data_IF_760794704224
#
_entry.id   IF_760794704224
#
_cell.length_a   1.000
_cell.length_b   1.000
_cell.length_c   1.000
_cell.angle_alpha   90.00
_cell.angle_beta   90.00
_cell.angle_gamma   90.00
#
_symmetry.space_group_name_H-M   'P 1'
#
loop_
_entity.id
_entity.type
_entity.pdbx_description
1 polymer ?
#
# COMPACT_ATOMS: atom_id res chain seq x y z
N UNK A 1 -17.74 -21.54 -5.18
CA UNK A 1 -18.73 -20.28 -5.14
C UNK A 1 -18.58 -19.73 -7.01
N UNK A 2 -19.52 -20.17 -7.56
CA UNK A 2 -19.57 -19.89 -8.52
C UNK A 2 -19.93 -18.05 -9.02
N UNK A 3 -19.13 -17.64 -9.65
CA UNK A 3 -19.38 -16.53 -9.85
C UNK A 3 -20.46 -16.21 -11.02
N UNK A 4 -21.98 -15.99 -11.08
CA UNK A 4 -22.77 -16.09 -12.19
C UNK A 4 -23.61 -14.66 -12.63
N UNK A 5 -23.09 -13.34 -12.58
CA UNK A 5 -23.03 -12.46 -12.55
C UNK A 5 -22.19 -11.84 -13.25
N UNK A 6 -22.85 -11.69 -14.59
CA UNK A 6 -21.99 -11.18 -15.28
C UNK A 6 -22.51 -9.36 -15.49
N UNK A 7 -21.76 -8.19 -15.08
CA UNK A 7 -22.28 -6.83 -15.57
C UNK A 7 -21.45 -6.09 -16.35
N UNK A 8 -22.44 -5.43 -17.86
CA UNK A 8 -21.65 -5.30 -18.65
C UNK A 8 -22.10 -3.34 -18.67
N UNK A 9 -20.91 -2.83 -18.53
CA UNK A 9 -20.69 -1.53 -18.16
C UNK A 9 -20.32 -0.80 -19.67
N UNK A 10 -21.79 0.08 -20.20
CA UNK A 10 -21.37 0.60 -21.27
C UNK A 10 -20.67 2.00 -21.10
N UNK A 11 -19.68 2.53 -21.57
CA UNK A 11 -19.11 3.29 -21.86
C UNK A 11 -18.85 4.08 -22.91
N UNK A 12 -19.12 5.25 -23.01
CA UNK A 12 -18.95 6.26 -24.25
C UNK A 12 -17.64 6.62 -24.43
N UNK A 13 -16.90 6.72 -23.34
CA UNK A 13 -15.43 7.23 -23.49
C UNK A 13 -14.57 6.24 -23.10
N UNK A 14 -13.86 5.17 -22.86
CA UNK A 14 -12.84 5.08 -22.38
C UNK A 14 -11.06 5.26 -21.98
N UNK A 15 -10.95 5.91 -21.12
CA UNK A 15 -9.36 6.41 -21.04
C UNK A 15 -8.83 5.37 -20.23
N UNK A 16 -7.77 4.53 -21.07
CA UNK A 16 -6.70 3.72 -20.66
C UNK A 16 -5.54 4.02 -20.73
N UNK A 17 -4.73 3.52 -19.53
CA UNK A 17 -3.51 3.44 -19.56
C UNK A 17 -2.88 2.96 -20.73
N UNK A 18 -1.91 3.39 -21.49
CA UNK A 18 -1.61 2.41 -22.61
C UNK A 18 -0.30 1.38 -21.70
N UNK A 19 -1.26 0.44 -21.13
CA UNK A 19 -1.27 -0.93 -20.34
C UNK A 19 -0.67 -2.21 -21.05
N UNK A 20 -1.07 -2.14 -22.62
CA UNK A 20 -1.37 -3.27 -23.49
C UNK A 20 -0.01 -3.65 -24.14
N UNK A 21 0.94 -4.17 -23.45
CA UNK A 21 2.21 -5.22 -23.58
C UNK A 21 3.48 -4.49 -24.56
N UNK A 22 4.15 -4.61 -23.39
CA UNK A 22 5.51 -4.47 -23.17
C UNK A 22 5.53 -3.96 -22.09
N UNK A 23 7.50 -4.25 -21.54
CA UNK A 23 8.05 -4.62 -20.41
C UNK A 23 8.09 -3.09 -19.86
N UNK A 24 7.42 -1.69 -20.31
CA UNK A 24 7.62 -0.64 -19.67
C UNK A 24 6.70 0.59 -19.46
N UNK A 25 5.51 -0.24 -18.87
CA UNK A 25 4.63 1.02 -17.94
C UNK A 25 5.03 1.83 -17.01
N UNK A 26 5.60 3.31 -17.42
CA UNK A 26 6.35 3.52 -16.50
C UNK A 26 5.27 4.54 -14.83
N UNK A 27 4.74 5.14 -15.81
CA UNK A 27 3.85 5.67 -14.94
C UNK A 27 2.70 6.06 -15.08
N UNK A 28 1.66 5.85 -14.02
CA UNK A 28 -0.03 5.87 -14.55
C UNK A 28 0.03 7.63 -15.00
N UNK A 29 -1.36 7.40 -16.23
CA UNK A 29 -1.09 8.58 -17.01
C UNK A 29 -1.93 9.94 -16.50
N UNK A 30 -1.18 11.08 -16.42
CA UNK A 30 -1.70 12.64 -15.57
C UNK A 30 -3.46 12.56 -15.41
N UNK A 31 -4.66 12.01 -16.45
CA UNK A 31 -5.51 12.68 -16.12
C UNK A 31 -6.08 11.55 -15.83
N UNK A 32 -5.45 10.13 -15.55
CA UNK A 32 -6.56 9.20 -14.47
C UNK A 32 -6.12 9.47 -13.10
N UNK A 33 -4.89 10.39 -12.71
CA UNK A 33 -4.49 10.85 -11.60
C UNK A 33 -5.62 11.99 -11.18
N UNK A 34 -5.94 13.04 -12.58
CA UNK A 34 -6.41 14.13 -12.06
C UNK A 34 -7.98 13.58 -11.62
N UNK A 35 -8.44 12.52 -12.10
CA UNK A 35 -9.85 11.81 -11.74
C UNK A 35 -9.98 11.45 -10.83
N UNK A 36 -8.70 10.56 -10.16
CA UNK A 36 -8.36 10.57 -8.64
C UNK A 36 -8.47 11.54 -7.77
N UNK A 37 -7.73 12.28 -8.22
CA UNK A 37 -8.02 13.44 -7.16
C UNK A 37 -9.11 14.03 -6.87
N UNK A 38 -9.89 14.50 -8.45
CA UNK A 38 -11.34 14.67 -8.33
C UNK A 38 -12.33 14.01 -7.43
N UNK A 39 -12.18 12.62 -7.59
CA UNK A 39 -12.95 11.69 -7.16
C UNK A 39 -12.69 12.10 -5.35
N UNK A 40 -11.89 12.28 -5.31
CA UNK A 40 -11.50 12.80 -3.79
C UNK A 40 -11.62 13.89 -2.93
N UNK A 41 -11.78 14.97 -3.53
CA UNK A 41 -12.56 16.00 -3.38
C UNK A 41 -14.25 16.00 -3.08
N UNK A 42 -15.04 15.04 -3.56
CA UNK A 42 -16.36 15.17 -3.73
C UNK A 42 -16.86 13.59 -2.47
N UNK A 43 -15.95 13.17 -1.85
CA UNK A 43 -16.01 12.43 -0.68
C UNK A 43 -16.13 13.10 0.95
N UNK A 44 -17.52 12.96 1.06
CA UNK A 44 -17.56 13.15 2.28
C UNK A 44 -16.94 13.02 3.70
N UNK A 45 -16.75 13.51 4.24
CA UNK A 45 -15.94 13.04 5.56
C UNK A 45 -16.60 12.93 6.70
N UNK A 46 -16.42 11.99 7.16
CA UNK A 46 -18.10 10.62 8.06
C UNK A 46 -16.75 10.22 9.17
N UNK A 47 -15.80 9.92 8.91
CA UNK A 47 -14.82 9.85 9.85
C UNK A 47 -13.24 10.17 9.79
N UNK A 48 -12.24 10.68 10.67
CA UNK A 48 -11.27 11.47 10.80
C UNK A 48 -10.14 10.11 10.81
N UNK A 49 -9.27 10.22 10.58
CA UNK A 49 -8.16 9.22 10.64
C UNK A 49 -6.86 9.89 11.52
N UNK A 50 -6.20 9.25 11.94
CA UNK A 50 -4.45 10.29 12.08
C UNK A 50 -4.32 10.75 10.70
N UNK A 51 -3.17 11.49 11.23
CA UNK A 51 -2.01 12.04 9.48
C UNK A 51 -1.19 10.70 9.36
N UNK A 52 -0.63 9.97 10.68
CA UNK A 52 -0.01 8.92 10.40
C UNK A 52 -0.04 7.55 10.39
N UNK A 53 0.04 6.98 9.34
CA UNK A 53 -0.75 5.70 8.94
C UNK A 53 0.34 4.57 8.76
N UNK A 54 -0.14 3.70 9.28
CA UNK A 54 0.50 1.82 9.00
C UNK A 54 -0.41 1.50 8.54
N UNK A 55 0.05 1.11 6.83
CA UNK A 55 -1.21 -0.06 6.09
C UNK A 55 -0.86 -1.24 6.42
N UNK A 56 -1.49 -1.63 7.33
CA UNK A 56 -1.47 -2.84 7.95
C UNK A 56 -1.75 -4.32 6.12
N UNK A 57 -1.27 -5.03 6.93
CA UNK A 57 -1.80 -6.37 5.79
C UNK A 57 -2.27 -7.37 6.70
N UNK A 58 -2.78 -7.54 8.02
CA UNK A 58 -3.30 -8.04 9.14
C UNK A 58 -4.41 -9.32 8.36
N UNK A 59 -4.99 -8.90 7.13
CA UNK A 59 -6.11 -9.48 6.66
C UNK A 59 -5.86 -10.13 5.37
N UNK A 60 -4.29 -9.71 4.76
CA UNK A 60 -3.47 -10.95 4.38
C UNK A 60 -2.92 -12.42 4.97
N UNK A 61 -3.76 -13.46 4.35
CA UNK A 61 -3.09 -15.04 5.04
C UNK A 61 -2.01 -14.99 4.86
N UNK A 62 -1.63 -16.30 4.48
CA UNK A 62 -0.42 -16.75 5.12
C UNK A 62 0.66 -16.69 3.85
N UNK A 63 0.54 -15.30 3.43
CA UNK A 63 1.30 -14.61 1.88
C UNK A 63 2.55 -13.09 2.10
N UNK A 64 3.33 -13.37 1.78
CA UNK A 64 4.20 -12.33 2.03
C UNK A 64 3.82 -11.30 3.51
N UNK A 65 4.13 -12.16 4.69
CA UNK A 65 3.86 -11.52 5.83
C UNK A 65 4.95 -11.05 6.12
N UNK A 66 4.64 -9.68 7.44
CA UNK A 66 5.67 -8.91 8.31
C UNK A 66 5.82 -9.48 9.56
N UNK A 67 6.89 -10.71 9.46
CA UNK A 67 6.85 -11.80 10.55
C UNK A 67 7.06 -11.03 12.32
N UNK A 68 7.44 -9.92 12.07
CA UNK A 68 7.56 -9.08 13.45
C UNK A 68 6.28 -7.82 13.35
N UNK A 69 5.31 -8.24 12.63
CA UNK A 69 4.37 -7.65 12.32
C UNK A 69 3.67 -6.63 13.83
N UNK A 70 3.18 -7.38 14.88
CA UNK A 70 3.28 -6.68 15.98
C UNK A 70 3.93 -5.79 16.65
N UNK A 71 5.31 -6.37 16.49
CA UNK A 71 6.59 -5.11 17.06
C UNK A 71 6.70 -3.55 16.23
N UNK A 72 5.83 -3.97 14.79
CA UNK A 72 6.04 -2.41 14.28
C UNK A 72 4.95 -1.61 14.36
N UNK A 73 4.16 -2.23 14.96
CA UNK A 73 2.67 -1.57 15.16
C UNK A 73 2.77 -1.07 16.53
N UNK A 74 4.00 -1.75 17.39
CA UNK A 74 3.88 -1.02 18.76
C UNK A 74 4.60 0.17 18.84
N UNK A 75 5.80 0.07 17.61
CA UNK A 75 6.61 1.04 17.68
C UNK A 75 5.59 2.22 17.11
N UNK A 76 4.72 2.11 15.90
CA UNK A 76 4.15 3.23 15.09
C UNK A 76 3.16 3.68 16.04
N UNK A 77 2.63 3.29 16.47
CA UNK A 77 1.45 3.27 17.29
C UNK A 77 1.91 4.59 18.46
N UNK A 78 3.57 4.08 19.28
CA UNK A 78 4.07 4.48 20.03
C UNK A 78 4.64 6.27 19.23
N UNK A 79 4.30 6.29 18.06
CA UNK A 79 4.91 7.66 17.66
C UNK A 79 3.29 8.13 16.84
N UNK A 80 2.08 8.02 16.99
CA UNK A 80 1.27 8.49 16.90
C UNK A 80 0.71 7.99 15.74
N UNK A 81 1.01 6.76 14.88
CA UNK A 81 0.56 6.31 13.44
C UNK A 81 -1.32 5.27 14.38
N UNK A 82 -1.89 5.64 13.03
CA UNK A 82 -2.82 4.56 13.02
C UNK A 82 -2.69 3.73 12.40
N UNK A 83 -3.17 2.28 13.10
CA UNK A 83 -3.27 1.15 12.45
C UNK A 83 -4.50 0.87 11.39
N UNK A 84 -4.06 0.68 10.11
CA UNK A 84 -5.16 0.54 9.21
C UNK A 84 -5.32 -0.27 8.67
N UNK A 85 -6.18 -1.23 8.13
CA UNK A 85 -6.78 -2.45 7.40
C UNK A 85 -7.26 -2.23 6.37
N UNK A 86 -7.06 -2.34 5.03
CA UNK A 86 -7.93 -1.33 4.19
C UNK A 86 -9.21 -1.97 3.72
N UNK A 87 -8.95 -3.24 4.22
CA UNK A 87 -10.11 -4.29 3.21
C UNK A 87 -10.62 -4.18 4.83
N UNK A 88 -10.75 -3.63 5.78
CA UNK A 88 -11.57 -3.46 6.46
C UNK A 88 -12.56 -2.44 6.37
N UNK A 89 -11.97 -1.29 5.38
CA UNK A 89 -12.61 -0.09 5.30
C UNK A 89 -13.27 0.14 4.25
N UNK A 90 -14.88 0.77 4.29
CA UNK A 90 -15.08 1.16 3.01
C UNK A 90 -14.53 2.27 2.37
N UNK A 91 -14.54 2.19 0.37
CA UNK A 91 -14.15 2.90 -0.27
C UNK A 91 -14.18 4.36 -0.15
N UNK A 92 -14.92 5.14 0.64
CA UNK A 92 -14.89 5.87 0.82
C UNK A 92 -14.37 6.62 2.24
N UNK A 93 -13.96 5.12 3.60
CA UNK A 93 -13.25 5.57 4.17
C UNK A 93 -11.49 5.54 3.86
N UNK A 94 -11.21 4.76 3.06
CA UNK A 94 -9.93 4.34 1.92
C UNK A 94 -9.69 5.61 1.68
N UNK A 95 -10.51 6.41 1.05
CA UNK A 95 -10.25 7.91 0.33
C UNK A 95 -9.94 8.75 1.33
N UNK A 96 -10.37 8.76 2.53
CA UNK A 96 -10.42 9.92 3.50
C UNK A 96 -9.16 9.70 4.07
N UNK A 97 -8.87 8.45 4.37
CA UNK A 97 -7.62 7.93 5.50
C UNK A 97 -5.88 8.68 4.72
N UNK A 98 -5.97 7.96 3.34
CA UNK A 98 -5.05 8.68 2.05
C UNK A 98 -4.95 9.94 1.77
N UNK A 99 -6.16 10.54 1.84
CA UNK A 99 -5.90 11.91 1.24
C UNK A 99 -5.72 13.03 2.00
N UNK A 100 -5.27 12.71 3.45
CA UNK A 100 -5.04 13.31 4.71
C UNK A 100 -4.57 13.29 5.11
N UNK A 101 -3.19 12.19 4.71
CA UNK A 101 -2.05 11.32 4.95
C UNK A 101 -0.87 12.33 5.35
N UNK A 102 -0.17 12.30 6.46
CA UNK A 102 1.05 13.29 5.64
C UNK A 102 2.74 12.14 5.97
N UNK A 103 2.64 10.84 7.09
CA UNK A 103 3.10 9.47 6.64
C UNK A 103 2.52 8.78 6.55
N UNK A 104 2.97 7.48 5.32
CA UNK A 104 2.30 6.53 5.37
C UNK A 104 3.49 5.15 5.07
N UNK A 105 3.68 4.44 5.93
CA UNK A 105 4.69 3.80 6.25
C UNK A 105 3.64 1.84 5.94
N UNK A 106 4.16 0.95 5.32
CA UNK A 106 3.13 -0.10 4.16
C UNK A 106 4.03 -1.12 3.92
N UNK A 107 3.90 -2.25 4.57
CA UNK A 107 3.87 -3.15 4.03
C UNK A 107 3.49 -3.37 1.90
N UNK A 108 4.64 -3.42 1.20
CA UNK A 108 4.56 -3.45 -0.29
C UNK A 108 2.91 -4.54 -0.56
N UNK A 109 1.84 -3.74 -0.98
CA UNK A 109 0.47 -4.90 -1.03
C UNK A 109 -0.05 -4.07 -1.90
N UNK A 110 -1.08 -4.45 -2.18
CA UNK A 110 -2.37 -3.68 -2.47
C UNK A 110 -3.02 -2.26 -2.28
N UNK A 111 -2.81 -2.45 -0.72
CA UNK A 111 -3.62 -1.17 0.13
C UNK A 111 -2.92 -0.11 -0.32
N UNK A 112 -1.29 -0.37 -0.84
CA UNK A 112 -0.99 0.99 -1.30
C UNK A 112 -1.53 1.55 -2.75
N UNK A 113 -2.63 0.89 -3.46
CA UNK A 113 -3.12 1.36 -4.71
C UNK A 113 -3.44 2.39 -3.99
N UNK A 114 -4.13 3.25 -2.58
CA UNK A 114 -4.60 4.34 -2.19
C UNK A 114 -4.17 5.41 -2.00
N UNK A 115 -2.61 5.31 -2.88
CA UNK A 115 -1.73 6.73 -2.56
C UNK A 115 -2.07 7.75 -3.54
N UNK A 116 -3.14 7.17 -4.73
CA UNK A 116 -3.33 7.69 -5.59
C UNK A 116 -4.53 8.92 -5.08
N UNK A 117 -5.22 9.15 -3.70
CA UNK A 117 -5.92 9.91 -3.46
C UNK A 117 -5.28 10.94 -2.18
N UNK A 118 -3.86 10.45 -2.16
CA UNK A 118 -2.96 11.12 -1.62
C UNK A 118 -3.21 12.97 -1.95
N UNK A 119 -3.59 13.92 -1.44
CA UNK A 119 -3.80 15.06 -1.93
C UNK A 119 -2.29 15.74 -2.30
N UNK A 120 -1.62 16.42 -3.68
CA UNK A 120 -0.94 17.62 -3.51
C UNK A 120 -0.24 18.27 -2.60
N UNK A 121 -1.56 19.11 -2.08
CA UNK A 121 -1.13 20.48 -0.69
C UNK A 121 -0.18 19.22 0.26
N UNK A 122 -0.72 18.35 0.69
CA UNK A 122 -0.19 17.47 1.67
C UNK A 122 1.21 17.27 1.32
N UNK A 123 2.57 17.01 2.14
CA UNK A 123 3.88 17.05 1.48
C UNK A 123 3.59 15.86 2.35
N UNK A 124 3.10 14.43 1.63
CA UNK A 124 2.60 13.00 2.21
C UNK A 124 4.18 12.66 2.09
N UNK A 125 4.43 11.64 3.07
CA UNK A 125 5.92 10.65 2.99
C UNK A 125 5.75 9.53 3.24
N UNK A 126 6.32 8.60 2.15
CA UNK A 126 5.56 6.87 1.65
C UNK A 126 6.85 6.44 2.40
N UNK A 127 7.22 5.72 3.16
CA UNK A 127 8.10 4.43 3.70
C UNK A 127 7.59 2.68 3.53
N UNK A 128 7.62 2.53 2.17
CA UNK A 128 7.67 1.27 1.67
C UNK A 128 8.34 -0.09 2.35
N UNK A 129 7.45 -1.28 2.77
CA UNK A 129 8.66 -2.09 3.45
C UNK A 129 8.40 -3.58 2.55
N UNK A 130 9.54 -3.77 1.55
CA UNK A 130 9.96 -4.51 0.87
C UNK A 130 10.24 -5.62 1.66
N UNK A 131 10.28 -7.21 1.19
CA UNK A 131 10.75 -8.72 0.88
C UNK A 131 11.83 -8.21 0.13
N UNK A 132 13.14 -8.64 0.19
CA UNK A 132 14.19 -8.46 -1.03
C UNK A 132 13.92 -9.00 -2.17
N UNK A 133 13.41 -10.54 -2.22
CA UNK A 133 12.46 -11.43 -3.09
C UNK A 133 11.49 -10.59 -3.82
N UNK A 134 10.76 -9.30 -3.41
CA UNK A 134 9.75 -8.71 -3.95
C UNK A 134 9.53 -7.20 -4.27
N UNK A 135 10.81 -6.52 -4.74
CA UNK A 135 10.92 -5.63 -5.42
C UNK A 135 9.63 -5.11 -6.53
N UNK A 136 8.94 -4.59 -6.56
CA UNK A 136 8.45 -3.85 -7.71
C UNK A 136 8.26 -2.11 -7.12
N UNK A 137 8.63 -1.58 -8.50
CA UNK A 137 8.70 -0.38 -8.97
C UNK A 137 7.40 0.77 -8.81
N UNK A 138 5.85 -0.12 -8.64
CA UNK A 138 3.99 0.11 -9.30
C UNK A 138 4.07 1.53 -7.90
N UNK A 139 4.62 1.52 -6.95
CA UNK A 139 4.22 2.85 -5.89
C UNK A 139 4.92 3.50 -5.68
N UNK A 140 6.19 3.25 -6.09
CA UNK A 140 7.36 4.19 -5.94
C UNK A 140 6.89 5.42 -7.56
N UNK A 141 6.52 4.58 -8.13
CA UNK A 141 6.00 5.41 -9.71
C UNK A 141 4.36 5.97 -9.52
N UNK A 142 3.77 5.67 -8.84
CA UNK A 142 2.36 6.88 -8.02
C UNK A 142 3.04 7.78 -7.32
N UNK A 143 3.93 7.52 -6.48
CA UNK A 143 4.37 8.40 -5.34
C UNK A 143 4.96 9.31 -6.88
N UNK A 144 5.61 9.09 -7.40
CA UNK A 144 6.35 10.13 -8.70
C UNK A 144 5.52 10.87 -9.60
N UNK A 145 4.32 10.22 -9.70
CA UNK A 145 3.32 10.91 -10.49
C UNK A 145 2.41 12.02 -9.42
N UNK A 146 2.31 11.33 -8.29
CA UNK A 146 1.74 12.35 -7.29
C UNK A 146 2.89 13.23 -6.40
N UNK A 147 3.90 13.28 -6.79
CA UNK A 147 4.96 14.18 -5.68
C UNK A 147 4.89 14.17 -4.65
N UNK A 148 4.84 12.60 -4.31
CA UNK A 148 4.91 12.22 -3.15
C UNK A 148 6.35 11.94 -2.80
N UNK A 149 6.84 12.25 -1.23
CA UNK A 149 8.44 11.44 -0.91
C UNK A 149 7.94 10.06 -0.42
N UNK A 150 9.00 9.48 -1.32
CA UNK A 150 9.52 8.27 -0.81
C UNK A 150 10.65 7.43 -0.51
N UNK A 151 10.71 6.59 0.45
CA UNK A 151 11.56 5.55 0.44
C UNK A 151 11.40 4.46 0.83
N UNK A 152 12.10 3.05 0.19
CA UNK A 152 11.77 1.90 0.68
C UNK A 152 12.93 1.28 1.41
N UNK A 153 12.64 0.16 2.42
CA UNK A 153 13.24 -0.20 3.14
C UNK A 153 13.34 -1.86 2.90
N UNK A 154 14.25 -1.81 2.33
CA UNK A 154 14.43 -3.57 1.77
C UNK A 154 14.94 -4.54 2.90
N UNK A 155 14.26 -5.43 3.45
CA UNK A 155 13.82 -5.93 4.67
C UNK A 155 14.59 -7.62 4.07
N UNK A 156 15.24 -8.41 4.65
CA UNK A 156 16.13 -10.02 4.37
C UNK A 156 14.96 -10.40 4.11
N UNK A 157 14.78 -11.53 3.11
CA UNK A 157 13.48 -12.39 2.92
C UNK A 157 13.91 -13.75 4.18
N UNK A 158 12.53 -13.86 4.78
CA UNK A 158 12.07 -15.48 5.12
C UNK A 158 11.57 -16.21 4.70
N UNK A 159 12.02 -17.50 4.68
CA UNK A 159 10.97 -18.51 4.44
C UNK A 159 9.25 -18.43 5.09
N UNK A 160 8.44 -18.71 4.62
CA UNK A 160 7.66 -18.45 5.62
C UNK A 160 7.16 -20.12 6.46
N UNK A 161 6.28 -19.80 7.14
CA UNK A 161 5.75 -21.77 7.77
C UNK A 161 4.59 -22.26 7.49
N UNK A 162 4.74 -23.13 7.63
CA UNK A 162 2.96 -23.83 8.05
C UNK A 162 2.00 -23.97 9.11
N UNK A 163 1.65 -24.22 9.51
CA UNK A 163 0.40 -23.98 10.84
C UNK A 163 2.12 -24.65 11.79
N UNK A 164 2.29 -26.38 11.52
CA UNK A 164 2.89 -27.08 12.67
C UNK A 164 4.50 -26.37 12.64
N UNK A 165 4.63 -24.96 12.20
CA UNK A 165 5.85 -24.74 12.52
C UNK A 165 6.90 -24.68 11.20
N UNK A 166 6.61 -25.51 10.26
CA UNK A 166 7.83 -26.70 9.16
C UNK A 166 7.85 -25.17 8.50
N UNK A 167 8.56 -24.94 7.76
CA UNK A 167 9.25 -24.04 6.51
C UNK A 167 8.27 -24.68 5.50
N UNK A 168 7.82 -23.06 4.78
CA UNK A 168 7.18 -23.52 3.79
C UNK A 168 7.83 -24.03 2.52
N UNK A 169 7.35 -24.72 1.06
CA UNK A 169 8.32 -24.74 0.34
C UNK A 169 8.25 -23.44 -0.66
N UNK A 170 9.06 -22.83 -1.01
CA UNK A 170 9.29 -21.84 -1.62
C UNK A 170 8.67 -22.34 -3.12
N UNK A 171 7.22 -21.83 -3.74
CA UNK A 171 7.22 -22.21 -4.92
C UNK A 171 7.07 -20.91 -5.56
N UNK A 172 6.51 -19.38 -5.30
CA UNK A 172 6.53 -18.32 -5.29
C UNK A 172 7.42 -17.25 -4.67
N UNK A 173 7.21 -16.08 -4.95
CA UNK A 173 8.04 -15.05 -3.93
C UNK A 173 6.70 -14.50 -2.87
N UNK A 174 5.82 -15.33 -3.46
CA UNK A 174 4.46 -14.65 -2.41
C UNK A 174 4.65 -15.67 -0.80
N UNK A 175 5.37 -17.30 -1.38
CA UNK A 175 5.53 -17.73 0.08
C UNK A 175 6.98 -17.15 0.72
N UNK A 176 7.68 -16.29 0.40
CA UNK A 176 8.88 -15.58 1.56
C UNK A 176 7.92 -14.43 2.01
N UNK A 177 8.50 -14.28 3.31
CA UNK A 177 8.18 -13.31 4.15
C UNK A 177 8.75 -11.95 4.67
N UNK A 178 9.09 -11.27 5.18
CA UNK A 178 9.88 -10.45 5.82
C UNK A 178 10.39 -10.08 7.20
N UNK A 179 10.90 -10.25 7.44
CA UNK A 179 11.23 -9.41 9.47
C UNK A 179 11.66 -7.83 9.03
N UNK A 180 11.02 -6.79 9.83
CA UNK A 180 11.35 -5.64 9.56
C UNK A 180 12.68 -5.16 11.23
N UNK A 181 13.39 -4.11 10.25
CA UNK A 181 14.20 -3.85 11.21
C UNK A 181 14.02 -2.57 11.57
N UNK A 182 13.66 -2.56 13.08
CA UNK A 182 12.61 -1.50 14.13
C UNK A 182 13.86 -0.51 14.04
N UNK A 183 14.92 -1.08 13.81
CA UNK A 183 16.10 0.34 14.32
C UNK A 183 16.48 1.17 12.81
N UNK A 184 16.76 0.70 12.25
CA UNK A 184 16.32 1.19 10.68
C UNK A 184 14.85 1.60 10.21
N UNK A 185 13.88 1.25 10.73
CA UNK A 185 12.61 1.88 10.40
C UNK A 185 12.72 3.28 11.24
N UNK A 186 12.89 3.31 12.39
CA UNK A 186 12.75 4.76 13.37
C UNK A 186 14.16 5.41 13.11
N UNK A 187 15.19 4.92 12.44
CA UNK A 187 15.96 5.92 12.17
C UNK A 187 15.54 6.14 10.83
N UNK A 188 14.99 6.05 9.97
CA UNK A 188 13.91 6.50 8.60
C UNK A 188 12.95 7.45 9.20
N UNK A 189 12.17 6.97 9.85
CA UNK A 189 11.10 8.11 10.82
C UNK A 189 11.75 9.03 10.93
N UNK A 190 12.55 9.16 11.48
CA UNK A 190 13.74 10.68 12.08
C UNK A 190 14.29 11.46 11.20
N UNK A 191 14.84 10.75 10.04
CA UNK A 191 15.97 11.16 9.46
C UNK A 191 14.67 12.45 8.15
#
# INVERSE_FOLDING_TARGET
>A
MRWTSHHFLHVDDCITSNLTGGGFAHLPHPAVIAEFEALAQHVTIERRFSRKLYVSRLDAGDVRRVVNEKAVCALLESRGFEIITPGELSVKEQVVAFRDAEVIVAPHGAGLANLVYCQPGVKTRVIELFQASCINACYARVCQAKGLDYTAIINPDRPGQDADGTLKEIKTRNDMWQIVDLALLEKVLTA
#
